data_IF_234613591964
#
_entry.id   IF_234613591964
#
_cell.length_a   1.000
_cell.length_b   1.000
_cell.length_c   1.000
_cell.angle_alpha   90.00
_cell.angle_beta   90.00
_cell.angle_gamma   90.00
#
_symmetry.space_group_name_H-M   'P 1'
#
loop_
_entity.id
_entity.type
_entity.pdbx_description
1 polymer ?
#
# COMPACT_ATOMS: atom_id res chain seq x y z
N UNK A 1 -0.36 -17.77 16.48
CA UNK A 1 -0.05 -17.57 17.74
C UNK A 1 -0.89 -17.26 18.75
N UNK A 2 -1.76 -16.82 18.47
CA UNK A 2 -2.61 -16.42 19.98
C UNK A 2 -2.06 -15.38 20.82
N UNK A 3 -0.59 -14.58 20.19
CA UNK A 3 -0.97 -13.44 20.68
C UNK A 3 -1.54 -11.96 20.28
N UNK A 4 -2.17 -11.22 20.88
CA UNK A 4 -2.92 -10.42 20.21
C UNK A 4 -1.80 -9.21 20.12
N UNK A 5 -1.99 -8.36 18.72
CA UNK A 5 -0.98 -7.03 18.39
C UNK A 5 -1.15 -6.15 19.56
N UNK A 6 -0.08 -5.46 19.55
CA UNK A 6 0.21 -4.40 20.62
C UNK A 6 0.55 -2.94 20.10
N UNK A 7 -0.76 -2.10 19.74
CA UNK A 7 -0.22 -0.88 19.04
C UNK A 7 1.02 -0.06 19.83
N UNK A 8 0.98 -0.24 21.26
CA UNK A 8 2.85 0.90 21.53
C UNK A 8 3.72 0.10 21.51
N UNK A 9 4.16 -1.00 20.43
CA UNK A 9 5.03 -1.91 19.39
C UNK A 9 5.59 -0.56 18.36
N UNK A 10 4.82 0.25 17.96
CA UNK A 10 5.33 1.35 16.81
C UNK A 10 5.07 2.62 17.21
N UNK A 11 5.90 3.60 16.77
CA UNK A 11 5.61 5.14 16.87
C UNK A 11 4.98 5.07 15.67
N UNK A 12 4.77 4.98 14.39
CA UNK A 12 3.78 5.40 13.50
C UNK A 12 2.06 5.23 13.95
N UNK A 13 1.94 6.47 13.77
CA UNK A 13 -0.15 6.45 14.44
C UNK A 13 -0.62 6.36 13.48
N UNK A 14 -0.40 5.84 12.01
CA UNK A 14 -0.93 5.23 11.47
C UNK A 14 -1.18 3.32 11.64
N UNK A 15 0.04 3.24 11.83
CA UNK A 15 0.41 1.60 12.04
C UNK A 15 -0.16 0.94 13.60
N UNK A 16 -0.72 2.26 14.63
CA UNK A 16 -1.26 2.15 15.46
C UNK A 16 -2.24 1.38 15.74
N UNK A 17 -3.12 2.15 14.56
CA UNK A 17 -4.46 2.22 14.81
C UNK A 17 -4.89 1.29 13.62
N UNK A 18 -3.98 0.45 12.81
CA UNK A 18 -3.91 -0.74 12.43
C UNK A 18 -3.50 -2.05 13.08
N UNK A 19 -3.03 -2.33 14.28
CA UNK A 19 -2.57 -2.56 15.25
C UNK A 19 -3.96 -2.51 15.80
N UNK A 20 -4.49 -2.04 16.52
CA UNK A 20 -5.93 -1.96 17.38
C UNK A 20 -6.89 -1.98 16.52
N UNK A 21 -6.82 -1.80 15.26
CA UNK A 21 -8.28 -3.01 14.51
C UNK A 21 -7.77 -4.15 14.36
N UNK A 22 -6.85 -4.76 14.30
CA UNK A 22 -6.40 -6.25 14.01
C UNK A 22 -7.08 -6.87 15.27
N UNK A 23 -6.32 -6.33 16.72
CA UNK A 23 -6.86 -6.81 18.18
C UNK A 23 -7.85 -6.49 17.87
N UNK A 24 -8.88 -5.86 17.78
CA UNK A 24 -10.18 -5.66 17.84
C UNK A 24 -10.56 -7.15 16.95
N UNK A 25 -10.67 -7.18 15.86
CA UNK A 25 -11.12 -7.67 15.14
C UNK A 25 -10.58 -9.35 15.29
N UNK A 26 -9.50 -9.34 16.08
CA UNK A 26 -9.21 -11.20 16.31
C UNK A 26 -9.78 -11.24 17.55
N UNK A 27 -10.49 -11.07 18.95
CA UNK A 27 -11.39 -10.84 19.71
C UNK A 27 -12.39 -10.81 19.05
N UNK A 28 -13.27 -10.16 18.58
CA UNK A 28 -14.38 -10.82 17.49
C UNK A 28 -14.18 -11.78 16.76
N UNK A 29 -13.55 -12.18 15.76
CA UNK A 29 -13.97 -12.91 15.01
C UNK A 29 -12.38 -13.89 14.89
N UNK A 30 -11.99 -14.69 15.62
CA UNK A 30 -10.52 -15.23 16.03
C UNK A 30 -9.43 -15.95 14.36
N UNK A 31 -10.92 -16.70 13.54
CA UNK A 31 -10.12 -16.99 12.37
C UNK A 31 -10.43 -16.27 11.32
N UNK A 32 -11.29 -15.07 11.11
CA UNK A 32 -11.69 -14.41 10.25
C UNK A 32 -10.72 -14.66 9.22
N UNK A 33 -9.03 -13.61 9.51
CA UNK A 33 -8.21 -13.15 8.29
C UNK A 33 -7.96 -14.43 7.65
N UNK A 34 -7.21 -16.01 8.40
CA UNK A 34 -7.15 -17.14 8.31
C UNK A 34 -7.86 -17.17 6.76
N UNK A 35 -9.24 -17.80 7.28
CA UNK A 35 -10.32 -18.38 6.31
C UNK A 35 -10.18 -17.46 5.15
N UNK A 36 -10.48 -15.80 5.20
CA UNK A 36 -10.30 -14.88 4.05
C UNK A 36 -8.88 -15.58 3.48
N UNK A 37 -7.77 -15.76 3.70
CA UNK A 37 -6.72 -15.41 2.93
C UNK A 37 -6.52 -17.03 2.34
N UNK A 38 -7.22 -17.82 2.70
CA UNK A 38 -7.57 -19.01 2.17
C UNK A 38 -8.25 -19.67 0.89
N UNK A 39 -9.32 -18.55 0.77
CA UNK A 39 -10.42 -18.16 -0.28
C UNK A 39 -9.96 -17.25 -1.36
N UNK A 40 -9.07 -16.47 -0.87
CA UNK A 40 -8.22 -15.41 -2.11
C UNK A 40 -7.75 -16.25 -3.14
N UNK A 41 -7.89 -15.93 -4.52
CA UNK A 41 -7.39 -16.85 -5.55
C UNK A 41 -6.01 -15.85 -5.90
N UNK A 42 -5.94 -14.78 -5.38
CA UNK A 42 -4.37 -14.06 -5.35
C UNK A 42 -4.85 -12.59 -5.78
N UNK A 43 -3.91 -11.22 -5.83
CA UNK A 43 -3.35 -10.07 -5.36
C UNK A 43 -3.32 -9.86 -7.33
N UNK A 44 -3.55 -8.44 -7.38
CA UNK A 44 -3.03 -7.25 -8.93
C UNK A 44 -2.71 -6.74 -8.30
N UNK A 45 -1.38 -6.02 -7.76
CA UNK A 45 -0.75 -4.82 -7.33
C UNK A 45 -0.64 -4.04 -8.53
N UNK A 46 -0.69 -2.69 -8.08
CA UNK A 46 -0.93 -1.35 -8.96
C UNK A 46 0.62 -0.85 -8.57
N UNK A 47 1.02 -0.32 -7.26
CA UNK A 47 1.70 0.49 -7.51
C UNK A 47 3.51 -0.23 -7.27
N UNK A 48 4.38 0.65 -7.22
CA UNK A 48 5.74 0.24 -6.93
C UNK A 48 6.08 -0.44 -5.68
N UNK A 49 5.18 0.49 -4.85
CA UNK A 49 5.25 0.65 -3.56
C UNK A 49 4.95 -1.34 -2.70
N UNK A 50 3.69 -0.88 -3.37
CA UNK A 50 3.09 -2.55 -3.12
C UNK A 50 3.11 -4.00 -3.58
N UNK A 51 4.31 -3.70 -5.37
CA UNK A 51 5.36 -4.52 -5.39
C UNK A 51 6.26 -4.80 -5.12
N UNK A 52 7.43 -3.99 -4.16
CA UNK A 52 7.79 -3.84 -3.51
C UNK A 52 7.65 -4.97 -1.93
N UNK A 53 6.56 -4.63 -1.25
CA UNK A 53 6.17 -5.53 -0.28
C UNK A 53 5.92 -7.27 -0.25
N UNK A 54 5.08 -7.04 -1.42
CA UNK A 54 4.59 -8.42 -1.85
C UNK A 54 6.31 -9.16 -2.75
N UNK A 55 7.31 -8.42 -3.07
CA UNK A 55 8.63 -9.16 -3.06
C UNK A 55 9.14 -9.67 -1.92
N UNK A 56 8.86 -8.54 -0.90
CA UNK A 56 9.36 -8.83 0.61
C UNK A 56 8.84 -9.93 1.20
N UNK A 57 7.55 -9.90 1.00
CA UNK A 57 6.56 -11.50 1.67
C UNK A 57 7.09 -12.73 0.89
N UNK A 58 7.21 -12.84 -0.78
CA UNK A 58 7.49 -13.65 -1.22
C UNK A 58 8.92 -14.10 -1.22
N UNK A 59 9.99 -13.42 -1.11
CA UNK A 59 11.52 -13.52 -0.49
C UNK A 59 11.27 -14.40 1.30
N UNK A 60 10.78 -14.07 1.95
CA UNK A 60 10.37 -14.08 3.47
C UNK A 60 9.43 -15.62 3.08
N UNK A 61 9.19 -15.78 2.45
CA UNK A 61 8.28 -17.25 2.39
C UNK A 61 6.37 -16.94 2.63
N UNK A 62 6.20 -15.47 3.06
CA UNK A 62 5.42 -15.33 4.18
C UNK A 62 4.13 -14.56 2.96
N UNK A 63 4.12 -14.82 1.86
CA UNK A 63 2.92 -14.69 0.82
C UNK A 63 1.97 -15.75 0.15
N UNK A 64 0.96 -15.57 0.51
CA UNK A 64 0.16 -16.38 1.47
C UNK A 64 -0.79 -16.94 0.23
N UNK A 65 -1.08 -16.04 -1.09
CA UNK A 65 -1.67 -16.27 -2.58
C UNK A 65 -0.53 -15.81 -3.35
N UNK A 66 -1.01 -16.57 -4.66
CA UNK A 66 -0.48 -15.52 -5.61
C UNK A 66 -0.57 -13.86 -6.00
N UNK A 67 0.57 -13.71 -7.11
CA UNK A 67 0.64 -12.38 -7.07
C UNK A 67 0.68 -11.68 -8.45
N UNK A 68 0.29 -10.89 -8.80
CA UNK A 68 0.56 -10.08 -10.21
C UNK A 68 0.92 -8.97 -10.14
N UNK A 69 2.26 -8.57 -10.45
CA UNK A 69 3.32 -7.45 -10.63
C UNK A 69 2.57 -6.31 -12.01
N UNK A 70 1.34 -5.28 -11.58
CA UNK A 70 0.77 -4.69 -12.49
C UNK A 70 1.37 -3.92 -12.40
N UNK A 71 2.04 -3.09 -12.02
CA UNK A 71 2.54 -1.94 -11.92
C UNK A 71 4.18 -2.35 -13.05
N UNK A 72 4.28 -3.33 -12.96
CA UNK A 72 5.78 -3.17 -13.81
C UNK A 72 5.69 -3.53 -15.46
N UNK A 73 4.28 -3.70 -15.57
CA UNK A 73 3.34 -3.99 -16.82
C UNK A 73 3.90 -2.46 -17.65
N UNK A 74 4.46 -2.57 -19.18
CA UNK A 74 5.02 -1.40 -19.67
C UNK A 74 4.22 -0.53 -19.75
N UNK A 75 2.56 -0.66 -20.24
CA UNK A 75 1.71 -0.04 -20.62
C UNK A 75 1.28 0.90 -19.22
N UNK A 76 1.48 0.59 -17.91
CA UNK A 76 1.39 0.97 -16.49
C UNK A 76 2.65 1.75 -16.27
N UNK A 77 3.92 1.39 -15.98
CA UNK A 77 4.81 2.13 -15.07
C UNK A 77 5.44 2.95 -16.30
N UNK A 78 5.50 2.92 -17.60
CA UNK A 78 5.79 4.07 -18.73
C UNK A 78 4.93 4.95 -19.16
N UNK A 79 3.93 4.84 -18.59
CA UNK A 79 2.53 5.60 -18.94
C UNK A 79 1.89 6.38 -17.58
N UNK A 80 1.19 5.81 -16.72
CA UNK A 80 1.04 6.41 -15.86
C UNK A 80 1.94 6.75 -14.58
N UNK A 81 2.76 6.31 -14.45
CA UNK A 81 3.72 6.97 -13.14
C UNK A 81 4.17 8.37 -14.11
N UNK A 82 4.38 8.04 -15.29
CA UNK A 82 5.12 9.50 -16.38
C UNK A 82 4.51 10.37 -15.97
N UNK A 83 3.30 10.11 -17.18
CA UNK A 83 2.57 11.15 -17.92
C UNK A 83 1.05 11.00 -16.66
N UNK A 84 0.74 10.70 -16.12
CA UNK A 84 0.22 10.79 -15.21
C UNK A 84 0.30 11.94 -14.07
N UNK A 85 1.69 11.72 -13.32
CA UNK A 85 2.14 12.48 -12.32
C UNK A 85 2.39 13.53 -13.17
N UNK A 86 2.90 13.62 -14.85
CA UNK A 86 3.54 15.03 -15.08
C UNK A 86 2.29 15.81 -15.29
N UNK A 87 0.81 15.07 -15.42
CA UNK A 87 -0.43 15.97 -15.53
C UNK A 87 -0.94 16.01 -14.05
N UNK A 88 -1.08 15.24 -12.82
CA UNK A 88 -1.80 15.22 -11.48
C UNK A 88 -0.48 16.18 -10.38
N UNK A 89 0.33 16.46 -10.57
CA UNK A 89 0.98 16.74 -9.61
C UNK A 89 1.12 18.54 -9.41
N UNK A 90 1.33 19.21 -11.33
CA UNK A 90 1.07 20.56 -11.26
C UNK A 90 -0.34 21.27 -10.72
N UNK A 91 -1.05 20.32 -11.26
CA UNK A 91 -2.78 20.38 -11.00
C UNK A 91 -3.23 19.96 -9.42
N UNK A 92 -2.73 19.50 -8.74
CA UNK A 92 -2.64 19.50 -7.05
C UNK A 92 -2.01 20.72 -6.57
N UNK A 93 -0.89 20.98 -7.15
CA UNK A 93 0.10 22.31 -6.34
C UNK A 93 -0.97 23.58 -6.62
N UNK A 94 -1.63 23.80 -7.99
CA UNK A 94 -2.06 25.11 -8.40
C UNK A 94 -3.29 24.75 -7.85
N UNK A 95 -4.18 23.90 -7.26
CA UNK A 95 -5.23 23.57 -6.99
C UNK A 95 -5.29 24.12 -5.12
N UNK A 96 -4.31 23.82 -4.72
CA UNK A 96 -4.47 23.84 -3.33
C UNK A 96 -3.26 25.00 -2.78
N UNK A 97 -3.05 25.56 -3.61
CA UNK A 97 -2.39 27.21 -3.22
C UNK A 97 -2.42 28.06 -4.28
N UNK A 98 -2.74 28.06 -5.50
CA UNK A 98 -2.79 28.93 -6.89
C UNK A 98 -1.11 29.84 -6.88
N UNK A 99 -0.09 28.70 -6.29
CA UNK A 99 1.16 29.60 -6.97
C UNK A 99 1.91 29.48 -7.88
N UNK A 100 2.29 30.70 -8.23
CA UNK A 100 2.97 30.45 -9.57
C UNK A 100 4.13 29.81 -9.52
N UNK A 101 4.16 28.56 -10.35
CA UNK A 101 5.06 27.57 -10.30
C UNK A 101 6.24 28.47 -11.10
N UNK A 102 6.15 29.16 -12.46
CA UNK A 102 7.15 29.67 -13.08
C UNK A 102 7.79 30.74 -11.98
N UNK A 103 9.54 30.55 -12.70
CA UNK A 103 10.67 30.95 -12.32
C UNK A 103 11.23 30.46 -10.48
N UNK A 104 10.20 29.70 -9.78
CA UNK A 104 10.75 29.23 -8.84
C UNK A 104 11.82 28.01 -8.45
N UNK A 105 12.04 27.67 -7.78
CA UNK A 105 13.37 26.66 -7.69
C UNK A 105 12.21 25.73 -6.80
N UNK A 106 11.89 24.44 -7.94
CA UNK A 106 11.38 23.47 -7.44
C UNK A 106 12.55 21.93 -6.95
N UNK A 107 12.72 21.37 -5.72
CA UNK A 107 13.03 20.18 -5.36
C UNK A 107 12.47 18.76 -5.40
#
# INVERSE_FOLDING_TARGET
TGKLPDPETSDDPEFKIVLKLLRNTIQKFPNKWTKIASQVVGVSEETTTGVHRLYQMAKAGNLLFPAINVNDSVTKSKFDNIYGCRHSLPDGIMRATDVMIAGKRVV
#
